data_IF_103532963041
#
_entry.id   IF_103532963041
#
_cell.length_a   1.000
_cell.length_b   1.000
_cell.length_c   1.000
_cell.angle_alpha   90.00
_cell.angle_beta   90.00
_cell.angle_gamma   90.00
#
_symmetry.space_group_name_H-M   'P 1'
#
loop_
_entity.id
_entity.type
_entity.pdbx_description
1 polymer ?
#
# COMPACT_ATOMS: atom_id res chain seq x y z
N UNK A 1 57.67 -39.98 -11.01
CA UNK A 1 57.27 -38.63 -9.98
C UNK A 1 56.70 -37.59 -10.49
N UNK A 2 55.08 -37.65 -10.48
CA UNK A 2 54.21 -36.87 -10.11
C UNK A 2 54.21 -35.55 -11.18
N UNK A 3 52.73 -35.02 -12.04
CA UNK A 3 51.43 -35.71 -11.79
C UNK A 3 51.01 -34.21 -12.75
N UNK A 4 49.84 -34.77 -13.36
CA UNK A 4 48.91 -33.85 -14.43
C UNK A 4 48.25 -33.26 -13.10
N UNK A 5 48.21 -32.30 -13.46
CA UNK A 5 46.79 -31.04 -13.11
C UNK A 5 46.07 -30.29 -13.58
N UNK A 6 44.96 -30.67 -14.08
CA UNK A 6 43.98 -29.73 -15.02
C UNK A 6 43.36 -29.40 -14.07
N UNK A 7 43.30 -27.68 -14.67
CA UNK A 7 42.24 -26.76 -13.87
C UNK A 7 40.68 -26.90 -13.84
N UNK A 8 40.06 -26.91 -13.01
CA UNK A 8 38.83 -26.98 -12.48
C UNK A 8 38.04 -25.31 -13.51
N UNK A 9 37.58 -25.72 -14.39
CA UNK A 9 36.28 -24.57 -14.69
C UNK A 9 35.04 -24.74 -13.78
N UNK A 10 35.43 -23.59 -12.71
CA UNK A 10 34.00 -22.98 -12.43
C UNK A 10 32.68 -22.54 -13.06
N UNK A 11 31.97 -23.02 -13.01
CA UNK A 11 30.62 -22.93 -14.01
C UNK A 11 30.22 -22.75 -12.64
N UNK A 12 30.01 -20.65 -12.84
CA UNK A 12 29.25 -20.11 -11.86
C UNK A 12 27.42 -20.49 -12.87
N UNK A 13 27.06 -20.96 -11.74
CA UNK A 13 25.35 -21.01 -11.99
C UNK A 13 24.74 -20.29 -11.69
N UNK A 14 24.48 -19.32 -12.84
CA UNK A 14 23.51 -18.25 -12.15
C UNK A 14 22.10 -18.34 -11.89
N UNK A 15 21.62 -19.23 -10.91
CA UNK A 15 20.19 -19.02 -11.04
C UNK A 15 19.11 -18.07 -11.01
N UNK A 16 18.57 -17.95 -12.41
CA UNK A 16 18.08 -16.77 -12.50
C UNK A 16 16.32 -17.70 -12.33
N UNK A 17 16.22 -17.14 -10.98
CA UNK A 17 14.84 -17.00 -10.33
C UNK A 17 13.86 -16.11 -10.89
N UNK A 18 13.37 -16.50 -11.89
CA UNK A 18 12.27 -16.09 -12.40
C UNK A 18 11.53 -15.23 -11.38
N UNK A 19 11.17 -14.08 -11.41
CA UNK A 19 10.52 -12.92 -10.24
C UNK A 19 8.83 -13.56 -10.86
N UNK A 20 8.39 -14.58 -10.02
CA UNK A 20 6.93 -14.66 -10.07
C UNK A 20 6.59 -13.30 -9.24
N UNK A 21 5.72 -12.65 -9.75
CA UNK A 21 5.46 -11.49 -8.85
C UNK A 21 4.02 -12.33 -7.56
N UNK A 22 4.58 -11.87 -6.68
CA UNK A 22 3.86 -12.61 -5.56
C UNK A 22 2.78 -12.60 -5.74
N UNK A 23 1.23 -13.38 -5.56
CA UNK A 23 -0.24 -12.66 -5.31
C UNK A 23 -0.67 -13.06 -3.94
N UNK A 24 -1.25 -11.77 -3.86
CA UNK A 24 -1.84 -11.34 -2.81
C UNK A 24 -2.69 -12.29 -2.27
N UNK A 25 -3.00 -12.32 -0.56
CA UNK A 25 -3.68 -13.89 -0.58
C UNK A 25 -5.28 -13.30 -0.63
N UNK A 26 -6.34 -14.27 -0.43
CA UNK A 26 -7.59 -13.46 -1.18
C UNK A 26 -8.48 -12.75 -0.29
N UNK A 27 -8.06 -12.27 0.83
CA UNK A 27 -8.30 -11.63 1.99
C UNK A 27 -7.35 -9.92 2.10
N UNK A 28 -6.16 -10.39 1.61
CA UNK A 28 -5.30 -9.12 1.20
C UNK A 28 -5.75 -7.67 1.26
N UNK A 29 -6.27 -7.20 0.90
CA UNK A 29 -6.89 -6.04 0.40
C UNK A 29 -8.01 -5.58 1.83
N UNK A 30 -8.52 -6.46 2.48
CA UNK A 30 -9.34 -6.07 3.32
C UNK A 30 -8.51 -6.10 4.83
N UNK A 31 -7.65 -6.87 4.95
CA UNK A 31 -6.52 -7.00 6.16
C UNK A 31 -5.82 -5.79 5.70
N UNK A 32 -5.47 -4.93 4.80
CA UNK A 32 -4.52 -3.87 4.56
C UNK A 32 -5.33 -2.67 4.86
N UNK A 33 -6.59 -2.76 4.43
CA UNK A 33 -7.69 -1.51 4.64
C UNK A 33 -7.60 -1.46 6.15
N UNK A 34 -7.85 -2.29 6.32
CA UNK A 34 -8.34 -2.56 8.33
C UNK A 34 -7.22 -2.47 9.44
N UNK A 35 -5.74 -2.78 8.41
CA UNK A 35 -3.75 -2.17 9.14
C UNK A 35 -4.12 -0.51 9.05
N UNK A 36 -4.24 -0.21 7.80
CA UNK A 36 -4.53 0.97 8.04
C UNK A 36 -5.08 2.17 7.95
N UNK A 37 -6.36 1.73 8.97
CA UNK A 37 -7.66 2.50 9.63
C UNK A 37 -7.01 2.56 10.82
N UNK A 38 -6.31 1.30 11.35
CA UNK A 38 -5.66 1.24 12.82
C UNK A 38 -5.04 2.37 12.99
N UNK A 39 -3.60 2.31 11.97
CA UNK A 39 -2.24 3.59 12.12
C UNK A 39 -3.14 4.83 11.90
N UNK A 40 -3.95 5.00 11.07
CA UNK A 40 -5.02 6.34 11.13
C UNK A 40 -5.61 7.00 11.86
N UNK A 41 -6.29 5.81 12.79
CA UNK A 41 -6.85 6.19 13.80
C UNK A 41 -6.16 6.29 15.34
N UNK A 42 -4.71 5.94 15.41
CA UNK A 42 -4.08 5.51 16.51
C UNK A 42 -2.82 6.61 15.90
N UNK A 43 -2.96 7.85 15.18
CA UNK A 43 -2.27 8.69 14.51
C UNK A 43 -0.38 8.28 14.50
N UNK A 44 -0.42 6.77 14.27
CA UNK A 44 0.43 6.00 14.46
C UNK A 44 1.05 6.29 12.78
N UNK A 45 1.97 7.10 12.67
CA UNK A 45 2.60 7.60 11.16
C UNK A 45 3.62 6.65 10.65
N UNK A 46 4.31 5.99 11.84
CA UNK A 46 5.03 4.81 11.34
C UNK A 46 4.64 3.53 10.73
N UNK A 47 3.61 2.96 11.86
CA UNK A 47 2.70 1.64 11.17
C UNK A 47 2.52 2.30 9.96
N UNK A 48 1.50 3.27 10.08
CA UNK A 48 1.28 3.33 8.47
C UNK A 48 2.13 3.28 7.54
N UNK A 49 3.30 3.78 7.55
CA UNK A 49 4.27 3.66 6.88
C UNK A 49 4.91 2.45 6.48
N UNK A 50 4.56 1.63 7.08
CA UNK A 50 5.72 0.32 7.34
C UNK A 50 4.61 -0.26 6.27
N UNK A 51 3.36 -0.08 5.90
CA UNK A 51 2.61 -0.61 5.23
C UNK A 51 2.50 -0.36 3.78
N UNK A 52 2.76 0.92 3.53
CA UNK A 52 3.32 1.40 2.15
C UNK A 52 4.61 0.17 1.50
N UNK A 53 4.33 0.20 0.15
CA UNK A 53 5.44 -0.52 -0.61
C UNK A 53 6.47 0.37 -0.90
N UNK A 54 7.91 -0.11 -1.14
CA UNK A 54 8.93 0.10 -0.98
C UNK A 54 9.11 1.73 -2.02
N UNK A 55 8.70 1.92 -3.24
CA UNK A 55 8.75 2.96 -4.04
C UNK A 55 7.81 4.10 -3.31
N UNK A 56 6.58 3.70 -3.11
CA UNK A 56 5.92 4.66 -2.13
C UNK A 56 6.69 5.80 -1.19
N UNK A 57 7.19 4.33 -0.36
CA UNK A 57 7.75 5.02 1.22
C UNK A 57 8.82 5.51 1.04
N UNK A 58 9.78 5.84 -0.10
CA UNK A 58 10.39 7.02 -0.27
C UNK A 58 9.87 8.07 -0.58
N UNK A 59 9.18 7.91 -1.18
CA UNK A 59 8.19 9.37 -1.35
C UNK A 59 7.66 10.02 -0.43
N UNK A 60 7.27 9.03 0.74
CA UNK A 60 6.76 9.68 1.74
C UNK A 60 7.43 9.61 2.99
N UNK A 61 8.52 10.29 3.33
CA UNK A 61 9.27 10.22 4.40
C UNK A 61 8.57 10.50 5.67
N UNK A 62 8.51 10.34 7.27
CA UNK A 62 7.88 11.06 8.18
C UNK A 62 6.59 11.90 8.38
N UNK A 63 7.38 13.00 7.66
CA UNK A 63 7.58 14.83 7.91
C UNK A 63 6.42 14.95 6.67
N UNK A 64 6.23 14.28 5.64
CA UNK A 64 5.56 14.09 4.86
C UNK A 64 4.13 13.68 5.03
N UNK A 65 4.37 12.66 5.24
CA UNK A 65 3.71 11.78 5.72
C UNK A 65 2.39 12.35 6.56
N UNK A 66 2.89 13.01 7.75
CA UNK A 66 2.31 13.57 9.03
C UNK A 66 1.62 14.59 8.10
N UNK A 67 1.66 15.61 7.38
CA UNK A 67 1.13 16.54 6.65
C UNK A 67 -0.03 15.74 5.49
N UNK A 68 0.25 14.80 5.16
CA UNK A 68 -0.47 14.21 4.37
C UNK A 68 -1.86 13.68 5.17
N UNK A 69 -1.72 12.93 6.27
CA UNK A 69 -2.67 12.58 7.00
C UNK A 69 -3.18 13.18 7.79
N UNK A 70 -2.84 14.50 8.05
CA UNK A 70 -3.35 15.37 8.45
C UNK A 70 -3.99 16.12 8.19
N UNK A 71 -3.81 16.15 6.16
CA UNK A 71 -5.04 17.08 5.62
C UNK A 71 -5.98 16.44 5.69
N UNK A 72 -6.14 14.67 5.27
CA UNK A 72 -6.81 13.35 5.56
C UNK A 72 -7.95 13.79 6.32
N UNK A 73 -7.58 13.74 7.41
CA UNK A 73 -8.24 14.22 9.02
C UNK A 73 -9.40 15.67 8.55
N UNK A 74 -8.30 16.05 8.63
CA UNK A 74 -9.47 17.63 8.18
C UNK A 74 -10.38 17.35 7.06
N UNK A 75 -9.97 17.01 5.71
CA UNK A 75 -11.23 15.93 5.01
C UNK A 75 -12.25 15.03 5.73
N UNK A 76 -11.77 14.52 6.28
CA UNK A 76 -12.67 13.50 6.53
C UNK A 76 -13.10 13.49 7.90
N UNK A 77 -12.66 13.91 8.83
CA UNK A 77 -12.82 13.98 10.28
C UNK A 77 -12.35 12.63 10.86
N UNK A 78 -12.71 12.25 12.05
CA UNK A 78 -13.01 10.76 12.38
C UNK A 78 -13.32 9.76 11.59
N UNK A 79 -12.82 9.22 11.51
CA UNK A 79 -13.58 7.29 10.46
C UNK A 79 -13.46 6.59 11.35
N UNK A 80 -14.73 6.33 12.07
CA UNK A 80 -15.12 5.28 12.25
C UNK A 80 -15.20 3.96 11.95
N UNK A 81 -15.12 3.65 10.48
CA UNK A 81 -15.22 2.44 10.09
C UNK A 81 -14.81 2.28 8.42
N UNK A 82 -14.43 1.09 8.18
CA UNK A 82 -14.65 0.99 6.91
C UNK A 82 -15.30 -0.47 5.80
N UNK A 83 -16.09 -0.04 5.01
CA UNK A 83 -17.05 -1.09 4.45
C UNK A 83 -16.11 -2.69 3.95
N UNK A 84 -16.40 -3.43 4.09
CA UNK A 84 -15.93 -4.54 2.94
C UNK A 84 -15.84 -3.96 1.53
N UNK A 85 -14.94 -4.21 0.19
CA UNK A 85 -14.89 -3.88 -0.82
C UNK A 85 -16.27 -4.13 -1.76
N UNK A 86 -16.93 -3.06 -1.97
CA UNK A 86 -18.23 -3.60 -3.00
C UNK A 86 -18.24 -3.44 -4.17
N UNK A 87 -16.35 -3.29 -4.90
CA UNK A 87 -15.61 -4.01 -6.66
C UNK A 87 -14.24 -3.96 -6.26
N UNK A 88 -13.96 -4.84 -7.28
CA UNK A 88 -12.50 -5.10 -7.08
C UNK A 88 -11.75 -6.61 -7.30
N UNK A 89 -10.80 -6.72 -7.23
CA UNK A 89 -10.17 -7.96 -7.40
C UNK A 89 -8.88 -8.02 -6.30
N UNK A 90 -7.67 -9.40 -6.60
CA UNK A 90 -7.39 -9.44 -5.05
C UNK A 90 -6.07 -8.25 -4.63
N UNK A 91 -5.69 -6.78 -5.66
CA UNK A 91 -4.84 -6.27 -5.63
C UNK A 91 -5.90 -4.80 -5.35
N UNK A 92 -7.15 -4.73 -5.47
CA UNK A 92 -7.49 -3.32 -5.78
C UNK A 92 -8.68 -3.81 -4.78
N UNK A 93 -9.54 -2.84 -4.23
CA UNK A 93 -10.81 -2.20 -3.32
C UNK A 93 -10.98 -1.16 -3.61
N UNK A 94 -12.50 -0.86 -3.79
CA UNK A 94 -13.35 -0.05 -3.77
C UNK A 94 -14.11 -0.24 -2.33
N UNK A 95 -14.08 0.81 -1.39
CA UNK A 95 -14.70 0.75 0.11
C UNK A 95 -15.62 2.28 0.40
N UNK A 96 -16.17 2.19 1.16
CA UNK A 96 -17.14 3.04 1.91
C UNK A 96 -16.40 3.57 2.97
N UNK A 97 -15.80 4.80 3.39
CA UNK A 97 -15.66 5.33 4.88
C UNK A 97 -16.56 5.68 5.22
N UNK A 98 -16.94 5.73 5.94
CA UNK A 98 -18.06 5.91 7.10
C UNK A 98 -17.27 6.78 8.33
N UNK A 99 -17.52 8.38 8.26
CA UNK A 99 -16.54 8.78 8.98
C UNK A 99 -17.94 10.04 10.07
N UNK A 100 -17.08 10.52 10.46
CA UNK A 100 -18.48 11.71 11.74
C UNK A 100 -19.30 11.90 11.10
N UNK A 101 -18.81 13.28 10.11
CA UNK A 101 -19.71 14.20 9.43
C UNK A 101 -20.14 13.46 7.92
N UNK A 102 -19.21 12.29 7.39
CA UNK A 102 -20.26 12.13 6.08
C UNK A 102 -19.48 10.19 5.77
N UNK A 103 -20.22 10.37 4.67
CA UNK A 103 -19.62 8.99 4.15
C UNK A 103 -18.44 9.49 2.79
N UNK A 104 -17.75 8.90 2.45
CA UNK A 104 -16.23 9.08 1.36
C UNK A 104 -16.27 7.73 0.87
N UNK A 105 -15.78 7.80 -0.50
CA UNK A 105 -15.33 6.44 -1.28
C UNK A 105 -13.36 6.36 -1.18
N UNK A 106 -13.43 5.31 -1.20
CA UNK A 106 -11.64 5.14 -0.83
C UNK A 106 -11.11 4.04 -1.82
N UNK A 107 -10.21 3.75 -2.72
CA UNK A 107 -9.52 3.43 -3.54
C UNK A 107 -8.33 2.93 -2.59
N UNK A 108 -7.91 1.55 -2.59
CA UNK A 108 -7.01 1.00 -1.97
C UNK A 108 -6.48 -0.28 -3.09
N UNK A 109 -5.06 0.16 -3.74
CA UNK A 109 -4.26 -0.66 -4.22
C UNK A 109 -3.04 -1.12 -3.30
N UNK A 110 -2.91 -2.72 -4.02
CA UNK A 110 -1.69 -3.12 -2.99
C UNK A 110 -0.93 -4.02 -4.08
N UNK A 111 0.45 -4.19 -4.00
CA UNK A 111 1.23 -4.61 -4.81
C UNK A 111 1.02 -6.53 -4.42
N UNK A 112 1.84 -7.52 -5.08
CA UNK A 112 2.01 -8.94 -4.28
C UNK A 112 2.27 -9.00 -3.16
N UNK A 113 2.92 -8.14 -2.72
CA UNK A 113 3.51 -8.00 -1.20
C UNK A 113 2.74 -7.51 -0.13
N UNK A 114 1.69 -7.70 -0.42
CA UNK A 114 0.83 -6.84 0.21
C UNK A 114 1.08 -5.37 0.62
N UNK A 115 1.76 -5.13 0.07
CA UNK A 115 1.96 -3.45 0.23
C UNK A 115 1.47 -2.73 -0.15
N UNK A 116 1.05 -1.05 0.69
CA UNK A 116 0.39 -0.41 -0.40
C UNK A 116 1.26 0.68 -1.69
N UNK A 117 0.22 0.63 -2.54
CA UNK A 117 0.53 1.00 -3.75
C UNK A 117 0.04 2.60 -4.01
N UNK A 118 -1.04 2.34 -4.01
CA UNK A 118 -2.08 3.15 -4.06
C UNK A 118 -3.42 3.45 -2.88
N UNK A 119 -3.45 4.90 -2.39
CA UNK A 119 -4.71 5.03 -1.29
C UNK A 119 -5.40 6.58 -1.44
N UNK A 120 -6.68 6.41 -1.67
CA UNK A 120 -7.41 7.50 -1.66
C UNK A 120 -8.67 7.67 -0.73
N UNK A 121 -8.81 8.82 -0.81
CA UNK A 121 -10.02 8.74 0.09
C UNK A 121 -10.69 10.54 -0.22
N UNK A 122 -12.11 10.15 -1.07
CA UNK A 122 -12.83 11.45 -2.08
C UNK A 122 -13.87 11.36 -1.45
N UNK A 123 -14.52 12.54 -1.30
CA UNK A 123 -16.16 12.53 -1.52
C UNK A 123 -16.46 12.75 -3.16
N UNK A 124 -15.81 13.24 -4.10
CA UNK A 124 -15.87 13.18 -5.04
C UNK A 124 -14.73 12.76 -6.41
N UNK A 125 -14.88 11.44 -7.05
CA UNK A 125 -13.85 10.99 -7.99
C UNK A 125 -13.29 11.89 -9.21
N UNK A 126 -14.22 12.74 -9.24
CA UNK A 126 -13.84 14.07 -10.37
C UNK A 126 -13.24 15.22 -9.48
N UNK A 127 -13.28 15.62 -8.03
CA UNK A 127 -12.16 16.79 -7.59
C UNK A 127 -11.28 16.39 -6.98
N UNK A 128 -10.18 17.10 -7.52
CA UNK A 128 -9.03 16.78 -7.31
C UNK A 128 -8.86 17.41 -5.75
N UNK A 129 -9.48 18.60 -5.48
CA UNK A 129 -9.07 19.20 -4.19
C UNK A 129 -9.73 18.76 -2.49
N UNK A 130 -10.44 17.78 -3.40
CA UNK A 130 -11.47 17.12 -2.11
C UNK A 130 -11.31 15.73 -1.85
N UNK A 131 -9.55 15.44 -2.47
CA UNK A 131 -9.68 14.07 -2.02
C UNK A 131 -7.84 13.59 -1.05
N UNK A 132 -7.98 13.07 -0.09
CA UNK A 132 -6.69 12.71 0.15
C UNK A 132 -6.32 11.32 -0.57
N UNK A 133 -4.39 11.10 -1.03
CA UNK A 133 -3.75 10.57 -1.53
C UNK A 133 -2.62 10.49 -1.31
N UNK A 134 -2.46 8.44 -1.59
CA UNK A 134 -0.88 8.12 -1.54
C UNK A 134 -0.50 7.45 -2.19
N UNK A 135 0.50 7.27 -3.04
CA UNK A 135 0.75 6.57 -4.29
C UNK A 135 1.00 7.60 -5.53
N UNK A 136 0.50 6.59 -6.56
CA UNK A 136 0.60 7.17 -8.09
C UNK A 136 -0.66 8.34 -8.07
N UNK A 137 -0.33 9.19 -8.79
CA UNK A 137 -1.72 9.86 -9.36
C UNK A 137 -2.07 9.11 -10.65
N UNK A 138 -3.25 8.60 -10.66
CA UNK A 138 -4.30 8.29 -11.85
C UNK A 138 -4.49 9.26 -12.74
#
# INVERSE_FOLDING_TARGET
MKWNLLLPATLASCFLSSLVAAEPGPHAVINISQALLRAYKDSDVVAFRQLLAPSVRERYPIEVLHQVLARCRALTFEIDRISLPSWGNRHVGYFGVYAELATFEMLLEIDGDEKVVHWAITDNITSRDQSCMIGHML
#
